data_IF_835278860651
#
_entry.id   IF_835278860651
#
_cell.length_a   1.000
_cell.length_b   1.000
_cell.length_c   1.000
_cell.angle_alpha   90.00
_cell.angle_beta   90.00
_cell.angle_gamma   90.00
#
_symmetry.space_group_name_H-M   'P 1'
#
loop_
_entity.id
_entity.type
_entity.pdbx_description
1 polymer ?
#
# COMPACT_ATOMS: atom_id res chain seq x y z
N UNK A 1 11.81 27.89 -32.67
CA UNK A 1 11.28 28.69 -31.68
C UNK A 1 9.79 28.86 -31.28
N UNK A 2 8.99 27.90 -30.95
CA UNK A 2 7.88 27.47 -30.51
C UNK A 2 7.18 28.29 -29.35
N UNK A 3 8.27 28.16 -27.84
CA UNK A 3 7.83 28.52 -27.17
C UNK A 3 8.15 29.80 -26.58
N UNK A 4 8.75 30.44 -27.38
CA UNK A 4 9.09 32.54 -27.00
C UNK A 4 7.76 33.21 -27.68
N UNK A 5 7.24 32.25 -29.29
CA UNK A 5 6.11 32.72 -29.32
C UNK A 5 4.51 32.48 -28.95
N UNK A 6 4.36 31.49 -28.05
CA UNK A 6 3.63 31.01 -26.91
C UNK A 6 3.28 32.00 -25.83
N UNK A 7 5.09 31.84 -25.67
CA UNK A 7 4.86 33.13 -24.47
C UNK A 7 3.63 34.18 -24.49
N UNK A 8 4.14 35.12 -25.56
CA UNK A 8 3.81 36.16 -26.50
C UNK A 8 2.23 36.58 -25.96
N UNK A 9 1.82 34.99 -26.27
CA UNK A 9 0.06 35.15 -26.20
C UNK A 9 -0.53 35.06 -24.86
N UNK A 10 0.43 34.93 -24.45
CA UNK A 10 -0.91 34.44 -22.71
C UNK A 10 -0.69 36.05 -22.29
N UNK A 11 -1.43 36.50 -21.84
CA UNK A 11 -1.97 37.61 -21.12
C UNK A 11 -2.67 36.89 -19.80
N UNK A 12 -1.89 36.46 -18.61
CA UNK A 12 -2.47 35.62 -17.77
C UNK A 12 -1.68 35.54 -16.29
N UNK A 13 -2.29 35.70 -15.77
CA UNK A 13 -1.91 35.21 -14.37
C UNK A 13 -1.45 33.54 -13.96
N UNK A 14 -0.40 33.38 -13.59
CA UNK A 14 -0.31 31.87 -13.62
C UNK A 14 0.52 31.18 -14.60
N UNK A 15 1.75 32.34 -15.14
CA UNK A 15 2.26 31.48 -16.70
C UNK A 15 3.13 30.01 -16.47
N UNK A 16 3.53 30.25 -15.36
CA UNK A 16 3.98 29.04 -15.10
C UNK A 16 3.32 27.15 -15.14
N UNK A 17 2.22 27.26 -14.74
CA UNK A 17 1.06 26.80 -14.55
C UNK A 17 0.33 25.79 -15.94
N UNK A 18 0.28 27.44 -16.62
CA UNK A 18 -0.30 27.42 -17.49
C UNK A 18 0.63 26.56 -18.69
N UNK A 19 2.31 27.18 -18.82
CA UNK A 19 3.65 25.96 -19.14
C UNK A 19 3.98 24.44 -18.79
N UNK A 20 4.00 24.13 -18.10
CA UNK A 20 3.82 22.98 -17.39
C UNK A 20 2.71 21.80 -18.20
N UNK A 21 1.35 22.68 -18.41
CA UNK A 21 0.35 22.16 -19.29
C UNK A 21 0.85 21.64 -20.48
N UNK A 22 1.16 23.01 -21.00
CA UNK A 22 1.54 22.74 -22.54
C UNK A 22 2.89 21.97 -23.10
N UNK A 23 3.85 22.02 -22.07
CA UNK A 23 5.34 21.40 -22.07
C UNK A 23 4.94 19.99 -21.35
N UNK A 24 4.36 19.22 -20.60
CA UNK A 24 4.15 18.34 -20.45
C UNK A 24 5.08 18.29 -18.92
N UNK A 25 6.07 19.40 -18.76
CA UNK A 25 6.85 19.84 -17.66
C UNK A 25 6.05 19.48 -16.09
N UNK A 26 6.72 18.92 -14.87
CA UNK A 26 6.17 19.33 -13.75
C UNK A 26 5.94 20.94 -13.26
N UNK A 27 5.80 21.32 -12.50
CA UNK A 27 5.49 23.26 -12.14
C UNK A 27 6.92 23.33 -11.46
N UNK A 28 7.91 22.75 -11.34
CA UNK A 28 9.06 23.16 -10.47
C UNK A 28 9.96 23.33 -11.84
N UNK A 29 9.74 22.08 -12.92
CA UNK A 29 11.22 22.18 -14.20
C UNK A 29 10.59 23.52 -14.85
N UNK A 30 8.82 23.54 -15.18
CA UNK A 30 8.41 24.20 -16.07
C UNK A 30 9.14 25.79 -15.60
N UNK A 31 8.92 25.98 -14.29
CA UNK A 31 9.15 27.41 -13.55
C UNK A 31 11.19 27.76 -14.03
N UNK A 32 11.99 26.72 -13.79
CA UNK A 32 13.31 27.08 -13.99
C UNK A 32 13.20 27.26 -15.55
N UNK A 33 12.83 26.38 -16.59
CA UNK A 33 13.03 26.54 -17.66
C UNK A 33 12.20 27.86 -18.58
N UNK A 34 11.04 28.54 -17.75
CA UNK A 34 10.75 29.73 -18.17
C UNK A 34 11.87 30.82 -17.60
N UNK A 35 12.30 30.79 -16.29
CA UNK A 35 13.55 31.56 -16.24
C UNK A 35 14.38 31.58 -16.92
N UNK A 36 15.27 30.58 -17.30
CA UNK A 36 16.13 30.74 -18.41
C UNK A 36 15.93 31.54 -19.82
N UNK A 37 14.70 31.33 -19.98
CA UNK A 37 14.48 31.36 -21.31
C UNK A 37 14.19 33.24 -21.40
N UNK A 38 14.61 33.72 -19.57
CA UNK A 38 14.06 35.16 -19.38
C UNK A 38 12.60 35.62 -19.29
N UNK A 39 11.81 34.96 -18.71
CA UNK A 39 10.52 35.50 -18.52
C UNK A 39 10.28 36.03 -17.09
N UNK A 40 9.98 37.12 -17.08
CA UNK A 40 10.03 37.51 -15.47
C UNK A 40 8.32 36.90 -15.11
N UNK A 41 8.63 36.18 -13.84
CA UNK A 41 7.79 35.45 -12.89
C UNK A 41 7.83 36.21 -12.07
N UNK A 42 6.64 36.95 -11.43
CA UNK A 42 6.45 37.29 -10.31
C UNK A 42 6.58 36.67 -8.74
N UNK A 43 7.73 37.36 -7.90
CA UNK A 43 8.03 36.56 -6.76
C UNK A 43 6.17 36.30 -6.01
N UNK A 44 5.36 36.48 -6.01
CA UNK A 44 4.15 36.12 -5.66
C UNK A 44 3.12 34.71 -6.27
N UNK A 45 4.07 34.60 -7.78
CA UNK A 45 3.57 33.68 -8.06
C UNK A 45 4.46 31.76 -7.53
N UNK A 46 6.09 32.77 -7.90
CA UNK A 46 7.08 32.13 -7.46
C UNK A 46 6.20 31.39 -6.38
N UNK A 47 5.89 31.55 -5.36
CA UNK A 47 5.69 31.03 -4.15
C UNK A 47 4.49 30.38 -4.23
N UNK A 48 3.17 30.93 -5.16
CA UNK A 48 1.62 30.20 -5.36
C UNK A 48 3.04 28.75 -6.14
N UNK A 49 3.55 28.55 -6.43
CA UNK A 49 4.05 27.20 -7.45
C UNK A 49 4.39 26.28 -6.40
N UNK A 50 5.69 26.94 -5.61
CA UNK A 50 6.45 26.18 -4.35
C UNK A 50 4.85 25.62 -3.51
N UNK A 51 4.03 26.18 -2.91
CA UNK A 51 3.04 26.22 -1.77
C UNK A 51 2.45 25.07 -2.91
N UNK A 52 2.03 24.75 -4.24
CA UNK A 52 1.53 23.69 -4.73
C UNK A 52 2.14 22.47 -5.40
N UNK A 53 3.69 22.60 -5.40
CA UNK A 53 4.37 21.65 -5.17
C UNK A 53 4.94 20.63 -3.43
N UNK A 54 4.27 21.46 -3.13
CA UNK A 54 4.56 21.39 -1.58
C UNK A 54 3.24 20.40 -0.96
N UNK A 55 2.19 21.18 -1.71
CA UNK A 55 0.91 20.41 -1.45
C UNK A 55 0.72 19.77 -2.04
N UNK A 56 1.02 18.97 -3.91
CA UNK A 56 1.10 17.81 -4.03
C UNK A 56 2.15 16.65 -3.30
N UNK A 57 2.77 17.23 -2.82
CA UNK A 57 4.20 16.15 -2.04
C UNK A 57 3.51 15.48 -0.78
N UNK A 58 3.02 16.68 0.50
CA UNK A 58 1.89 16.51 1.55
C UNK A 58 0.96 15.11 0.87
N UNK A 59 0.15 15.56 0.12
CA UNK A 59 -0.90 14.42 -0.70
C UNK A 59 -0.19 13.28 -0.93
N UNK A 60 0.66 13.29 -1.98
CA UNK A 60 1.35 11.82 -1.97
C UNK A 60 2.06 11.48 -1.33
N UNK A 61 2.62 11.39 -0.11
CA UNK A 61 2.50 11.45 1.24
C UNK A 61 1.72 10.26 1.79
N UNK A 62 0.82 11.37 1.61
CA UNK A 62 -0.41 11.07 3.10
C UNK A 62 -0.87 9.30 1.83
N UNK A 63 -1.20 9.55 0.39
CA UNK A 63 -1.80 8.65 0.18
C UNK A 63 -0.71 7.27 -0.14
N UNK A 64 0.63 7.33 -0.27
CA UNK A 64 1.58 6.27 0.38
C UNK A 64 1.56 5.68 1.10
N UNK A 65 1.42 6.36 2.78
CA UNK A 65 1.04 5.94 3.90
C UNK A 65 -0.43 5.34 3.88
N UNK A 66 -1.23 5.50 3.62
CA UNK A 66 -3.13 4.65 3.75
C UNK A 66 -2.87 4.00 3.11
N UNK A 67 -1.76 3.21 1.65
CA UNK A 67 -2.08 2.61 1.29
C UNK A 67 -0.93 1.38 1.90
N UNK A 68 0.05 1.66 2.49
CA UNK A 68 0.89 1.07 3.48
C UNK A 68 0.17 0.63 4.97
N UNK A 69 -0.68 1.27 5.29
CA UNK A 69 -1.50 0.87 6.40
C UNK A 69 -2.42 0.11 5.85
N UNK A 70 -3.17 0.17 4.83
CA UNK A 70 -4.49 -0.81 4.03
C UNK A 70 -3.59 -1.81 4.13
N UNK A 71 -2.39 -2.20 3.43
CA UNK A 71 -1.98 -3.25 3.12
C UNK A 71 -1.00 -4.18 4.79
N UNK A 72 -0.64 -3.31 5.42
CA UNK A 72 -0.54 -3.89 7.05
C UNK A 72 -1.53 -4.51 7.52
N UNK A 73 -3.08 -3.68 7.50
CA UNK A 73 -4.02 -3.99 7.96
C UNK A 73 -4.59 -5.77 7.49
N UNK A 74 -4.07 -5.84 6.04
CA UNK A 74 -4.87 -6.87 5.27
C UNK A 74 -4.04 -8.09 5.45
N UNK A 75 -2.77 -7.52 5.88
CA UNK A 75 -2.13 -8.73 5.98
C UNK A 75 -1.96 -9.68 7.66
N UNK A 76 -2.17 -8.19 8.56
CA UNK A 76 -2.22 -8.65 9.88
C UNK A 76 -3.77 -9.26 9.98
N UNK A 77 -4.97 -9.27 9.05
CA UNK A 77 -6.34 -10.41 8.90
C UNK A 77 -6.06 -11.15 8.78
N UNK A 78 -4.93 -11.40 7.50
CA UNK A 78 -5.13 -12.80 7.00
C UNK A 78 -4.02 -13.70 8.08
N UNK A 79 -3.01 -12.99 8.76
CA UNK A 79 -2.58 -13.78 9.96
C UNK A 79 -3.35 -14.61 10.94
N UNK A 80 -4.43 -13.49 11.08
CA UNK A 80 -5.59 -13.43 12.54
C UNK A 80 -6.24 -14.58 11.73
N UNK A 81 -6.50 -14.83 10.68
CA UNK A 81 -7.45 -15.91 10.19
C UNK A 81 -6.84 -17.72 10.08
N UNK A 82 -5.27 -16.93 10.25
CA UNK A 82 -4.57 -18.86 9.49
C UNK A 82 -4.32 -19.48 10.90
N UNK A 83 -4.50 -18.75 12.47
CA UNK A 83 -4.38 -19.31 13.31
C UNK A 83 -5.74 -18.95 14.29
N UNK A 84 -7.13 -19.27 14.09
CA UNK A 84 -8.27 -19.02 14.83
C UNK A 84 -8.70 -20.17 15.57
N UNK A 85 -9.39 -19.86 16.62
CA UNK A 85 -9.84 -21.10 17.17
C UNK A 85 -11.10 -20.41 18.35
N UNK A 86 -11.80 -21.41 18.51
CA UNK A 86 -13.11 -21.03 19.54
C UNK A 86 -13.39 -22.26 20.10
N UNK A 87 -14.63 -22.26 21.16
CA UNK A 87 -14.96 -23.01 21.81
C UNK A 87 -15.39 -24.43 21.33
N UNK A 88 -15.85 -24.40 19.69
CA UNK A 88 -15.96 -25.62 19.13
C UNK A 88 -14.50 -26.01 18.25
N UNK A 89 -14.00 -25.08 17.57
CA UNK A 89 -12.72 -25.07 17.10
C UNK A 89 -11.54 -25.16 17.81
N UNK A 90 -10.94 -26.70 17.59
CA UNK A 90 -9.22 -26.39 18.19
C UNK A 90 -8.31 -25.42 16.97
N UNK A 91 -9.17 -25.61 16.10
CA UNK A 91 -8.15 -24.97 14.71
C UNK A 91 -8.96 -24.96 13.75
N UNK A 92 -9.12 -23.32 13.48
CA UNK A 92 -9.87 -22.67 12.25
C UNK A 92 -9.07 -22.42 11.15
N UNK A 93 -8.72 -23.38 9.91
CA UNK A 93 -8.34 -23.13 8.53
C UNK A 93 -8.77 -21.43 8.03
N UNK A 94 -10.11 -21.50 8.24
CA UNK A 94 -10.55 -20.10 7.74
C UNK A 94 -12.13 -20.24 7.45
N UNK A 95 -12.68 -19.89 7.30
CA UNK A 95 -14.23 -19.07 6.73
C UNK A 95 -14.31 -19.28 4.99
N UNK A 96 -15.48 -20.31 4.64
CA UNK A 96 -15.81 -20.74 3.63
C UNK A 96 -17.68 -20.18 3.64
N UNK A 97 -17.86 -19.06 2.98
CA UNK A 97 -19.58 -18.54 3.22
C UNK A 97 -19.89 -18.45 4.37
N UNK A 98 -18.87 -17.71 5.44
CA UNK A 98 -19.18 -17.37 6.54
C UNK A 98 -19.56 -18.75 7.78
N UNK A 99 -19.10 -20.02 7.45
CA UNK A 99 -18.75 -21.38 7.85
C UNK A 99 -17.16 -21.59 8.42
N UNK A 100 -17.09 -21.75 9.91
CA UNK A 100 -16.16 -22.07 9.52
C UNK A 100 -15.14 -23.48 8.77
N UNK A 101 -14.19 -23.64 8.87
CA UNK A 101 -13.50 -24.79 8.01
C UNK A 101 -12.38 -25.09 9.02
N UNK A 102 -12.37 -26.04 9.88
CA UNK A 102 -11.57 -26.14 11.32
C UNK A 102 -11.79 -27.75 11.61
N UNK A 103 -10.85 -28.12 12.30
CA UNK A 103 -10.61 -29.09 13.60
C UNK A 103 -11.21 -28.76 14.48
N UNK A 104 -12.39 -29.82 15.41
CA UNK A 104 -12.92 -29.88 16.43
C UNK A 104 -12.08 -30.30 17.61
N UNK A 105 -12.26 -29.73 18.87
CA UNK A 105 -11.63 -30.00 20.24
C UNK A 105 -12.02 -31.42 20.08
N UNK A 106 -13.05 -32.61 19.58
CA UNK A 106 -13.24 -33.76 19.93
C UNK A 106 -12.11 -34.34 18.97
N UNK A 107 -12.19 -33.72 17.70
CA UNK A 107 -11.46 -34.13 16.40
C UNK A 107 -10.27 -34.24 16.69
N UNK A 108 -9.47 -33.35 17.49
CA UNK A 108 -8.09 -33.34 18.15
C UNK A 108 -7.68 -34.21 19.14
N UNK A 109 -8.31 -34.36 19.95
CA UNK A 109 -8.67 -35.16 21.19
C UNK A 109 -8.06 -36.96 20.28
N UNK A 110 -8.79 -36.82 19.17
CA UNK A 110 -8.88 -38.23 18.90
C UNK A 110 -7.79 -38.54 17.82
N UNK A 111 -7.59 -37.65 17.23
CA UNK A 111 -6.09 -37.55 16.59
C UNK A 111 -5.04 -38.09 17.73
N UNK A 112 -4.34 -37.14 18.72
CA UNK A 112 -4.12 -37.18 19.73
C UNK A 112 -3.94 -38.79 20.39
N UNK A 113 -4.92 -39.06 20.64
CA UNK A 113 -5.25 -40.30 20.96
C UNK A 113 -4.75 -41.52 20.11
N UNK A 114 -4.65 -41.19 18.49
CA UNK A 114 -4.87 -42.27 17.90
C UNK A 114 -2.78 -42.40 17.74
N UNK A 115 -2.27 -40.91 17.55
CA UNK A 115 -0.84 -41.00 17.68
C UNK A 115 -0.09 -41.14 18.75
N UNK A 116 -0.87 -41.00 19.87
CA UNK A 116 -0.06 -41.74 21.26
C UNK A 116 -0.14 -43.49 20.66
N UNK A 117 -0.92 -43.88 20.12
CA UNK A 117 -1.18 -45.76 20.34
C UNK A 117 -0.24 -45.99 19.04
N UNK A 118 0.02 -45.24 18.06
CA UNK A 118 0.62 -45.86 17.12
C UNK A 118 2.24 -45.71 17.59
N UNK A 119 2.34 -44.48 18.72
CA UNK A 119 3.88 -44.02 19.17
C UNK A 119 4.08 -45.40 19.96
N UNK A 120 3.57 -45.96 21.03
CA UNK A 120 3.37 -47.32 21.52
C UNK A 120 3.57 -48.48 20.95
N UNK A 121 2.68 -48.10 19.66
CA UNK A 121 2.89 -49.70 18.85
C UNK A 121 4.52 -50.12 18.45
N UNK A 122 4.82 -48.71 17.85
CA UNK A 122 6.46 -48.63 17.18
C UNK A 122 7.33 -48.76 18.07
N UNK A 123 7.32 -48.33 19.44
CA UNK A 123 8.21 -48.12 20.24
C UNK A 123 8.52 -49.55 21.07
N UNK A 124 6.90 -50.33 20.74
CA UNK A 124 6.99 -51.60 21.42
C UNK A 124 7.61 -52.59 20.30
N UNK A 125 7.87 -52.34 19.13
CA UNK A 125 8.37 -53.23 18.08
C UNK A 125 9.42 -53.07 17.98
N UNK A 126 9.89 -51.88 18.25
CA UNK A 126 11.94 -51.40 18.23
C UNK A 126 12.61 -52.53 19.50
N UNK A 127 11.68 -52.34 20.32
CA UNK A 127 11.76 -53.28 21.85
C UNK A 127 12.27 -54.88 21.56
N UNK A 128 11.50 -55.67 20.34
CA UNK A 128 11.44 -56.71 20.27
C UNK A 128 12.55 -57.20 19.09
N UNK A 129 13.13 -56.30 18.08
CA UNK A 129 14.42 -56.50 17.48
C UNK A 129 15.52 -56.48 18.19
#
# INVERSE_FOLDING_TARGET
MKTKEWIGKIDGDHIVKAYSKNSGLNLKNAMNELTQLGVKITPEEKQEVQQWVEKRKIHNERRKERRRRRKKNEENKRLAMEYDSDEIFAFIAGYTGGAPLGITHEEMEEIERRESLEREEKGANHLRE
#
